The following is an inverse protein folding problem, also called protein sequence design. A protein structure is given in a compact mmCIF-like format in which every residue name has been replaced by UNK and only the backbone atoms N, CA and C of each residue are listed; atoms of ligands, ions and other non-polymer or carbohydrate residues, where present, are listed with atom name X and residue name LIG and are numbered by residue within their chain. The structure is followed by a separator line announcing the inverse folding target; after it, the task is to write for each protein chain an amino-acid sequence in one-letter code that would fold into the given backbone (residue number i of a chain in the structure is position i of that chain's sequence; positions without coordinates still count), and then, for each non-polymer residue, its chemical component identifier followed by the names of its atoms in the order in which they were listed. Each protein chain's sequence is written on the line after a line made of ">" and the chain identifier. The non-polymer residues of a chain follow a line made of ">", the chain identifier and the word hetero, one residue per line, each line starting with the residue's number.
data_IF_637776948889
#
_entry.id   IF_637776948889
#
_cell.length_a   1.000
_cell.length_b   1.000
_cell.length_c   1.000
_cell.angle_alpha   90.00
_cell.angle_beta   90.00
_cell.angle_gamma   90.00
#
_symmetry.space_group_name_H-M   'P 1'
#
loop_
_entity.id
_entity.type
_entity.pdbx_description
1 polymer ?
#
# COMPACT_ATOMS: atom_id res chain seq x y z
N UNK A 1 19.78 20.94 13.00
CA UNK A 1 19.25 19.76 11.82
C UNK A 1 19.47 18.48 12.09
N UNK A 2 18.57 17.30 12.35
CA UNK A 2 19.31 15.81 12.60
C UNK A 2 19.40 15.40 11.30
N UNK A 3 20.87 15.35 10.82
CA UNK A 3 21.37 14.51 10.09
C UNK A 3 20.74 12.99 10.51
N UNK A 4 20.05 12.07 10.18
CA UNK A 4 19.95 11.12 9.79
C UNK A 4 21.09 10.02 9.65
N UNK A 5 21.41 8.98 10.12
CA UNK A 5 22.62 8.19 10.25
C UNK A 5 22.61 7.28 8.80
N UNK A 6 23.88 7.63 8.05
CA UNK A 6 24.30 7.09 6.59
C UNK A 6 22.69 6.25 5.64
N UNK A 7 23.41 5.42 6.70
CA UNK A 7 22.17 3.72 6.98
C UNK A 7 20.80 4.18 6.48
N UNK A 8 20.23 4.94 7.04
CA UNK A 8 18.99 5.59 7.04
C UNK A 8 18.78 6.40 5.60
N UNK A 9 19.29 7.14 5.46
CA UNK A 9 19.25 8.44 4.22
C UNK A 9 19.66 6.89 3.19
N UNK A 10 20.51 6.32 2.95
CA UNK A 10 20.30 5.21 1.70
C UNK A 10 18.93 4.40 2.10
N UNK A 11 18.62 4.21 2.83
CA UNK A 11 17.19 3.09 2.68
C UNK A 11 16.17 4.10 2.48
N UNK A 12 16.21 5.57 2.76
CA UNK A 12 15.08 6.29 2.15
C UNK A 12 14.92 6.68 0.60
N UNK A 13 16.36 6.86 0.59
CA UNK A 13 16.92 7.32 -0.86
C UNK A 13 15.91 5.90 -1.70
N UNK A 14 16.25 4.91 -1.34
CA UNK A 14 16.32 2.98 -2.13
C UNK A 14 14.60 3.45 -1.94
N UNK A 15 13.76 3.81 -0.95
CA UNK A 15 12.38 3.89 -0.88
C UNK A 15 11.47 4.69 -2.10
N UNK A 16 12.54 5.53 -1.89
CA UNK A 16 11.78 7.03 -3.49
C UNK A 16 12.36 6.64 -4.59
N UNK A 17 13.10 6.18 -4.79
CA UNK A 17 13.40 5.36 -5.96
C UNK A 17 12.29 4.07 -6.18
N UNK A 18 12.10 3.35 -5.54
CA UNK A 18 11.09 2.49 -5.72
C UNK A 18 9.61 3.19 -5.77
N UNK A 19 9.27 3.95 -5.17
CA UNK A 19 7.84 4.57 -5.46
C UNK A 19 7.66 5.59 -6.79
N UNK A 20 8.71 5.88 -6.98
CA UNK A 20 9.02 6.83 -8.69
C UNK A 20 9.18 5.42 -9.85
N UNK A 21 9.61 4.67 -9.64
CA UNK A 21 9.30 3.04 -10.73
C UNK A 21 8.06 2.89 -10.20
N UNK A 22 7.28 2.64 -9.07
CA UNK A 22 5.92 2.06 -9.51
C UNK A 22 5.23 3.11 -9.68
N UNK A 23 5.04 4.60 -9.61
CA UNK A 23 4.41 5.87 -9.90
C UNK A 23 4.50 5.79 -11.72
N UNK A 24 5.80 5.34 -12.38
CA UNK A 24 5.83 5.06 -13.63
C UNK A 24 5.05 3.64 -14.55
N UNK A 25 4.89 2.69 -13.69
CA UNK A 25 4.12 1.79 -13.91
C UNK A 25 2.79 1.90 -15.25
N UNK A 26 2.98 0.88 -16.07
CA UNK A 26 1.20 1.36 -16.59
C UNK A 26 -0.04 1.20 -15.67
N UNK A 27 -1.00 1.80 -15.78
CA UNK A 27 -2.08 1.58 -14.88
C UNK A 27 -2.77 0.16 -14.51
N UNK A 28 -2.80 -0.86 -15.42
CA UNK A 28 -3.11 -2.26 -15.77
C UNK A 28 -1.96 -2.69 -14.55
N UNK A 29 -0.66 -2.50 -14.94
CA UNK A 29 0.37 -2.94 -13.62
C UNK A 29 0.13 -2.76 -12.61
N UNK A 30 0.02 -1.10 -12.23
CA UNK A 30 -0.64 -1.13 -10.50
C UNK A 30 -1.94 -1.29 -10.35
N UNK A 31 -2.39 -2.06 -10.88
CA UNK A 31 -4.19 -2.95 -10.87
C UNK A 31 -3.49 -4.22 -10.77
N UNK A 32 -2.94 -4.96 -11.06
CA UNK A 32 -1.92 -6.18 -10.94
C UNK A 32 -1.10 -6.36 -9.50
N UNK A 33 -0.58 -5.38 -9.23
CA UNK A 33 0.52 -5.03 -8.08
C UNK A 33 -1.04 -5.10 -6.46
N UNK A 34 -1.59 -3.88 -6.88
CA UNK A 34 -2.37 -3.73 -5.88
C UNK A 34 -3.30 -5.20 -5.66
N UNK A 35 -3.79 -5.90 -6.64
CA UNK A 35 -4.52 -7.11 -6.32
C UNK A 35 -3.68 -8.24 -5.55
N UNK A 36 -2.41 -8.48 -5.71
CA UNK A 36 -1.47 -8.98 -5.21
C UNK A 36 -0.97 -8.73 -3.96
N UNK A 37 -1.03 -7.74 -3.34
CA UNK A 37 -0.77 -7.19 -2.08
C UNK A 37 -2.17 -7.25 -1.07
N UNK A 38 -3.55 -7.43 -2.27
CA UNK A 38 -5.24 -7.88 -1.30
C UNK A 38 -4.81 -9.31 -1.01
N UNK A 39 -4.32 -9.98 -2.38
CA UNK A 39 -4.43 -11.62 -1.49
C UNK A 39 -3.17 -11.39 -0.25
N UNK A 40 -2.27 -11.26 -0.85
CA UNK A 40 -1.32 -11.32 0.83
C UNK A 40 -1.98 -10.46 1.92
N UNK A 41 -2.30 -9.63 2.03
CA UNK A 41 -3.07 -9.55 3.05
C UNK A 41 -4.71 -9.95 3.37
N UNK A 42 -5.34 -10.46 3.17
CA UNK A 42 -6.23 -11.74 3.30
C UNK A 42 -5.52 -12.97 3.71
N UNK A 43 -4.59 -13.51 3.37
CA UNK A 43 -3.80 -14.48 3.67
C UNK A 43 -3.51 -13.84 5.43
N UNK A 44 -3.09 -13.09 5.63
CA UNK A 44 -2.29 -12.56 6.97
C UNK A 44 -3.89 -12.21 7.74
N UNK A 45 -4.76 -12.17 7.09
CA UNK A 45 -6.00 -11.62 8.35
C UNK A 45 -6.11 -12.61 8.27
N UNK A 46 -6.69 -14.16 7.44
CA UNK A 46 -7.44 -15.56 7.61
C UNK A 46 -6.40 -16.10 9.00
N UNK A 47 -4.93 -16.20 8.78
CA UNK A 47 -4.10 -16.64 9.94
C UNK A 47 -4.54 -16.23 11.51
N UNK A 48 -5.10 -14.83 10.73
CA UNK A 48 -5.01 -14.02 12.87
C UNK A 48 -7.05 -13.98 12.99
N UNK A 49 -7.52 -15.42 12.31
CA UNK A 49 -8.99 -15.25 12.80
C UNK A 49 -9.91 -13.94 11.90
N UNK A 50 -9.24 -13.30 11.33
CA UNK A 50 -10.11 -11.95 10.71
C UNK A 50 -10.74 -12.51 9.05
N UNK A 51 -12.03 -12.23 8.73
CA UNK A 51 -12.53 -12.39 7.61
C UNK A 51 -11.55 -11.66 6.43
N UNK A 52 -11.53 -12.56 4.95
CA UNK A 52 -11.02 -11.28 4.16
C UNK A 52 -12.18 -10.53 4.07
N UNK A 53 -11.57 -9.41 3.77
CA UNK A 53 -12.21 -8.20 3.45
C UNK A 53 -11.56 -7.27 2.50
N UNK A 54 -12.36 -6.85 1.59
CA UNK A 54 -11.62 -6.11 0.63
C UNK A 54 -11.16 -4.37 0.84
N UNK A 55 -10.56 -3.74 0.45
CA UNK A 55 -10.45 -2.12 0.87
C UNK A 55 -11.72 -1.59 1.07
N UNK A 56 -13.07 -0.75 1.43
CA UNK A 56 -13.68 0.18 1.35
C UNK A 56 -13.59 1.21 0.34
N UNK A 57 -13.76 1.12 -0.85
CA UNK A 57 -13.88 2.16 -1.66
C UNK A 57 -15.39 3.45 -1.08
N UNK A 58 -14.59 4.48 -1.77
CA UNK A 58 -15.73 5.39 -2.27
C UNK A 58 -16.52 5.25 -3.44
N UNK A 59 -17.90 4.73 -3.79
CA UNK A 59 -18.77 4.39 -5.18
C UNK A 59 -18.17 5.67 -5.92
N UNK A 60 -17.66 6.71 -5.70
CA UNK A 60 -17.81 7.59 -6.54
C UNK A 60 -16.55 7.71 -7.20
N UNK A 61 -15.44 8.47 -5.97
CA UNK A 61 -14.26 8.33 -6.77
C UNK A 61 -13.05 7.22 -6.72
N UNK A 62 -13.78 5.55 -6.11
CA UNK A 62 -12.78 4.60 -6.25
C UNK A 62 -11.44 4.48 -5.53
N UNK A 63 -11.46 5.56 -4.55
CA UNK A 63 -10.72 5.70 -3.55
C UNK A 63 -10.96 5.03 -2.00
N UNK A 64 -9.82 4.45 -1.26
CA UNK A 64 -10.19 3.75 0.06
C UNK A 64 -10.32 5.13 0.79
N UNK A 65 -11.70 4.65 1.54
CA UNK A 65 -12.12 5.17 2.80
C UNK A 65 -11.82 5.19 3.37
N UNK A 66 -11.54 6.84 4.19
CA UNK A 66 -10.45 7.20 5.43
C UNK A 66 -11.25 6.42 6.50
N UNK A 67 -10.14 5.65 7.45
CA UNK A 67 -10.29 4.75 8.38
C UNK A 67 -11.10 5.57 9.35
N UNK A 68 -11.92 7.36 9.21
CA UNK A 68 -12.56 8.09 10.24
C UNK A 68 -13.71 7.71 10.32
N UNK A 69 -14.31 6.77 9.30
CA UNK A 69 -15.62 6.56 9.40
C UNK A 69 -16.01 5.23 10.24
N UNK A 70 -14.93 5.11 11.28
CA UNK A 70 -14.92 3.63 12.08
C UNK A 70 -15.83 4.15 13.53
N UNK A 71 -17.32 4.12 13.39
CA UNK A 71 -18.16 4.48 14.12
C UNK A 71 -18.77 3.31 14.38
#
# INVERSE_FOLDING_TARGET
>A
MNTLPPEMEAALAAKQKHRRELAALPYEEKLRILLRLQHLSDAIRQTRGASARAWPLDEKTLLPMSSAHRS
#
